data_IF_626278168020
#
_entry.id   IF_626278168020
#
_cell.length_a   1.000
_cell.length_b   1.000
_cell.length_c   1.000
_cell.angle_alpha   90.00
_cell.angle_beta   90.00
_cell.angle_gamma   90.00
#
_symmetry.space_group_name_H-M   'P 1'
#
loop_
_entity.id
_entity.type
_entity.pdbx_description
1 polymer ?
#
# COMPACT_ATOMS: atom_id res chain seq x y z
N UNK A 1 9.85 23.10 -19.20
CA UNK A 1 8.84 22.13 -18.40
C UNK A 1 9.25 21.02 -19.34
N UNK A 2 9.49 20.69 -20.22
CA UNK A 2 9.61 19.60 -21.10
C UNK A 2 10.11 17.61 -20.61
N UNK A 3 10.94 18.17 -19.64
CA UNK A 3 12.02 17.05 -18.90
C UNK A 3 11.55 16.05 -18.00
N UNK A 4 10.16 15.92 -17.63
CA UNK A 4 9.50 14.90 -16.85
C UNK A 4 8.37 14.32 -17.47
N UNK A 5 8.15 15.58 -18.72
CA UNK A 5 6.57 14.79 -19.81
C UNK A 5 6.89 13.34 -19.78
N UNK A 6 8.09 12.87 -20.18
CA UNK A 6 7.92 11.44 -20.59
C UNK A 6 7.12 10.80 -19.49
N UNK A 7 7.45 10.95 -18.29
CA UNK A 7 6.25 10.16 -17.32
C UNK A 7 4.92 10.01 -17.82
N UNK A 8 4.71 10.89 -18.09
CA UNK A 8 3.08 11.12 -18.67
C UNK A 8 2.84 9.51 -19.37
N UNK A 9 4.07 8.80 -20.12
CA UNK A 9 3.62 7.82 -20.66
C UNK A 9 3.66 6.51 -20.26
N UNK A 10 3.94 6.57 -18.92
CA UNK A 10 3.48 5.55 -17.92
C UNK A 10 2.50 5.39 -17.27
N UNK A 11 1.59 3.61 -17.40
CA UNK A 11 0.86 3.88 -16.58
C UNK A 11 0.51 4.09 -14.75
N UNK A 12 1.92 3.91 -14.70
CA UNK A 12 1.35 3.74 -12.99
C UNK A 12 1.69 4.95 -12.61
N UNK A 13 1.46 5.74 -11.46
CA UNK A 13 1.37 6.60 -10.73
C UNK A 13 2.90 7.11 -10.50
N UNK A 14 3.22 8.40 -11.33
CA UNK A 14 4.20 9.21 -10.79
C UNK A 14 4.27 10.55 -10.23
N UNK A 15 5.18 10.93 -9.01
CA UNK A 15 5.25 11.42 -8.87
C UNK A 15 6.86 12.14 -8.36
N UNK A 16 6.98 13.53 -9.06
CA UNK A 16 8.59 13.42 -8.94
C UNK A 16 8.58 15.17 -7.47
N UNK A 17 9.42 14.66 -6.55
CA UNK A 17 9.67 15.69 -5.92
C UNK A 17 11.21 16.25 -5.60
N UNK A 18 11.50 17.29 -5.50
CA UNK A 18 13.23 17.55 -5.46
C UNK A 18 13.01 18.11 -3.90
N UNK A 19 14.20 18.33 -3.75
CA UNK A 19 14.61 18.56 -2.29
C UNK A 19 13.30 17.47 -1.01
N UNK A 20 13.06 18.40 -0.25
CA UNK A 20 12.24 17.75 0.98
C UNK A 20 10.95 18.00 0.64
N UNK A 21 10.00 18.83 -0.21
CA UNK A 21 8.57 19.02 0.11
C UNK A 21 8.07 19.03 -1.97
N UNK A 22 8.99 20.22 -2.31
CA UNK A 22 8.56 20.81 -3.71
C UNK A 22 7.86 19.94 -4.85
N UNK A 23 6.91 19.69 -4.89
CA UNK A 23 6.36 18.62 -5.54
C UNK A 23 6.63 18.96 -7.10
N UNK A 24 7.71 18.86 -8.13
CA UNK A 24 7.81 19.54 -9.16
C UNK A 24 7.31 18.86 -10.53
N UNK A 25 6.93 17.55 -10.21
CA UNK A 25 5.46 17.07 -11.34
C UNK A 25 4.50 15.97 -10.91
N UNK A 26 3.94 15.80 -11.93
CA UNK A 26 3.03 14.45 -10.88
C UNK A 26 2.66 13.91 -12.75
N UNK A 27 2.36 12.64 -12.87
CA UNK A 27 1.99 12.72 -14.18
C UNK A 27 0.44 12.42 -14.32
N UNK A 28 0.16 12.07 -15.53
CA UNK A 28 -1.52 11.80 -15.83
C UNK A 28 -2.22 11.05 -14.88
N UNK A 29 -1.65 9.34 -14.45
CA UNK A 29 -2.48 8.81 -13.97
C UNK A 29 -2.47 8.98 -12.36
N UNK A 30 -1.07 9.60 -12.09
CA UNK A 30 -1.22 10.50 -10.47
C UNK A 30 -2.73 10.92 -9.94
N UNK A 31 -2.44 12.14 -11.30
CA UNK A 31 -3.65 12.98 -11.29
C UNK A 31 -5.11 11.94 -11.22
N UNK A 32 -4.96 11.12 -11.14
CA UNK A 32 -6.63 10.84 -12.10
C UNK A 32 -6.92 9.54 -10.86
N UNK A 33 -5.93 8.80 -10.36
CA UNK A 33 -5.86 7.78 -9.28
C UNK A 33 -5.94 9.21 -7.63
N UNK A 34 -5.10 9.53 -7.83
CA UNK A 34 -4.96 10.19 -6.24
C UNK A 34 -5.64 11.93 -6.67
N UNK A 35 -6.37 12.00 -5.16
CA UNK A 35 -7.28 13.52 -5.25
C UNK A 35 -6.19 14.48 -4.72
N UNK A 36 -6.39 15.82 -5.85
CA UNK A 36 -5.60 16.56 -5.53
C UNK A 36 -5.29 16.67 -4.28
N UNK A 37 -3.74 17.48 -3.34
CA UNK A 37 -3.38 17.87 -3.02
C UNK A 37 -2.39 19.11 -3.15
N UNK A 38 -3.14 20.70 -2.05
CA UNK A 38 -1.73 21.78 -2.10
C UNK A 38 -0.60 20.96 -1.28
N UNK A 39 0.05 20.52 -0.79
CA UNK A 39 1.29 20.17 0.18
C UNK A 39 1.39 18.05 0.11
N UNK A 40 2.37 18.35 -0.03
CA UNK A 40 3.01 17.01 -0.19
C UNK A 40 2.70 15.83 1.31
N UNK A 41 2.54 16.93 2.27
CA UNK A 41 2.13 16.32 3.68
C UNK A 41 0.75 15.64 4.02
N UNK A 42 0.40 16.55 3.42
CA UNK A 42 -1.64 15.97 3.25
C UNK A 42 -1.34 14.92 2.56
N UNK A 43 -0.62 14.45 1.49
CA UNK A 43 -0.67 13.25 0.29
C UNK A 43 -0.25 12.24 1.60
N UNK A 44 0.98 12.51 2.17
CA UNK A 44 1.46 11.64 2.72
C UNK A 44 1.00 11.25 4.21
N UNK A 45 -0.11 12.07 4.95
CA UNK A 45 -0.60 11.60 5.71
C UNK A 45 -1.45 10.08 4.91
N UNK A 46 -1.93 10.13 4.36
CA UNK A 46 -3.08 8.85 3.39
C UNK A 46 -2.06 8.00 3.13
N UNK A 47 -1.03 8.19 3.01
CA UNK A 47 0.47 7.03 2.68
C UNK A 47 0.48 6.02 4.15
N UNK A 48 0.63 5.05 4.29
CA UNK A 48 0.99 4.21 5.38
C UNK A 48 2.09 3.22 4.90
N UNK A 49 2.99 2.08 5.52
CA UNK A 49 3.19 0.76 5.44
C UNK A 49 3.50 -0.10 6.83
N UNK A 50 3.37 -0.79 7.02
CA UNK A 50 3.09 -2.11 8.10
C UNK A 50 4.78 -2.21 8.87
N UNK A 51 5.54 -1.43 8.63
CA UNK A 51 7.03 -1.62 9.70
C UNK A 51 7.14 -0.19 10.15
N UNK A 52 7.23 -0.36 11.54
CA UNK A 52 7.79 0.92 12.50
C UNK A 52 9.37 1.18 12.04
N UNK A 53 9.94 2.17 11.68
CA UNK A 53 10.85 2.62 12.16
C UNK A 53 11.11 2.68 13.45
N UNK A 54 11.97 1.66 13.67
CA UNK A 54 12.69 1.44 15.18
C UNK A 54 13.36 2.88 16.08
N UNK A 55 13.63 3.41 14.91
CA UNK A 55 14.67 4.82 15.43
C UNK A 55 14.34 6.49 14.88
N UNK A 56 13.49 7.13 15.08
CA UNK A 56 13.09 8.08 14.74
C UNK A 56 12.79 9.27 15.83
N UNK A 57 13.87 9.92 16.45
CA UNK A 57 12.97 11.77 16.94
C UNK A 57 12.05 12.18 15.94
N UNK A 58 12.02 11.79 15.17
CA UNK A 58 11.39 12.42 13.59
C UNK A 58 10.24 12.05 13.06
N UNK A 59 9.17 12.37 13.74
CA UNK A 59 8.01 11.62 13.37
C UNK A 59 7.43 11.56 11.53
N UNK A 60 7.75 12.23 11.29
CA UNK A 60 7.63 12.16 9.54
C UNK A 60 8.37 11.56 8.76
N UNK A 61 9.32 10.60 9.43
CA UNK A 61 10.19 9.30 9.43
C UNK A 61 8.85 7.99 9.56
N UNK A 62 8.01 8.21 10.06
CA UNK A 62 6.62 7.14 9.77
C UNK A 62 6.11 6.97 8.73
N UNK A 63 6.23 8.33 7.67
CA UNK A 63 5.73 8.40 6.55
C UNK A 63 6.28 7.85 5.18
N UNK A 64 5.92 6.82 4.63
CA UNK A 64 6.73 6.37 3.62
C UNK A 64 7.03 6.79 2.71
N UNK A 65 5.94 8.01 2.38
CA UNK A 65 6.44 9.16 1.27
C UNK A 65 7.95 10.15 2.13
N UNK A 66 7.94 10.59 2.92
CA UNK A 66 9.11 10.98 3.51
C UNK A 66 10.22 10.41 4.04
N UNK A 67 9.96 8.92 4.32
CA UNK A 67 10.92 8.04 4.26
C UNK A 67 12.09 7.49 3.19
N UNK A 68 11.04 8.05 2.10
CA UNK A 68 11.54 7.78 0.52
C UNK A 68 12.48 8.74 0.09
N UNK A 69 11.69 10.47 0.72
CA UNK A 69 12.41 11.70 0.84
C UNK A 69 13.69 11.82 1.19
N UNK A 70 13.67 11.08 2.20
CA UNK A 70 15.39 11.21 2.95
C UNK A 70 16.38 10.44 3.02
N UNK A 71 15.93 9.65 2.35
CA UNK A 71 16.58 8.06 2.15
C UNK A 71 17.78 8.69 0.83
N UNK A 72 18.98 8.59 1.24
CA UNK A 72 20.04 8.55 0.57
C UNK A 72 20.51 7.20 -0.51
N UNK A 73 19.55 6.67 -0.48
CA UNK A 73 19.76 5.45 -1.56
C UNK A 73 17.82 5.45 -2.44
N UNK A 74 18.11 4.40 -3.53
CA UNK A 74 16.61 4.01 -3.81
C UNK A 74 16.06 3.51 -2.84
N UNK A 75 14.68 3.57 -2.67
CA UNK A 75 13.85 3.14 -1.50
C UNK A 75 12.88 2.09 -1.95
N UNK A 76 12.55 0.97 -1.37
CA UNK A 76 11.54 0.41 -2.32
C UNK A 76 10.79 0.17 -0.74
N UNK A 77 9.12 -0.06 -0.90
CA UNK A 77 8.34 -0.46 0.15
C UNK A 77 6.87 -1.15 -0.48
N UNK A 78 6.50 -1.65 0.10
CA UNK A 78 4.70 -2.01 -0.06
C UNK A 78 4.04 -0.81 1.25
N UNK A 79 2.94 0.35 0.43
CA UNK A 79 2.45 0.94 1.30
C UNK A 79 0.92 0.94 0.27
N UNK A 80 0.02 1.00 1.53
CA UNK A 80 -1.26 1.41 1.86
C UNK A 80 -1.66 2.59 1.70
N UNK A 81 -2.89 3.19 0.84
CA UNK A 81 -3.33 4.48 0.63
C UNK A 81 -4.47 4.41 0.86
N UNK A 82 -5.37 5.71 1.99
CA UNK A 82 -6.03 5.58 2.77
C UNK A 82 -7.03 6.91 1.68
N UNK A 83 -8.03 6.60 0.88
CA UNK A 83 -8.26 7.28 -0.13
C UNK A 83 -9.59 8.51 0.68
N UNK A 84 -10.05 9.61 0.57
CA UNK A 84 -10.61 10.37 1.33
C UNK A 84 -12.68 9.53 1.57
N UNK A 85 -12.78 8.88 0.53
CA UNK A 85 -13.92 8.00 0.77
C UNK A 85 -13.50 6.51 1.85
N UNK A 86 -12.72 6.68 2.29
CA UNK A 86 -12.03 5.69 3.32
C UNK A 86 -11.66 3.90 2.99
N UNK A 87 -11.88 3.86 1.56
CA UNK A 87 -10.99 2.97 0.70
C UNK A 87 -9.69 2.91 0.60
N UNK A 88 -8.86 1.82 1.07
CA UNK A 88 -7.79 1.31 1.13
C UNK A 88 -6.99 0.66 -0.32
N UNK A 89 -6.13 0.63 -0.79
CA UNK A 89 -5.62 0.41 -1.87
C UNK A 89 -3.88 0.37 -1.29
N UNK A 90 -3.33 -0.57 -2.35
CA UNK A 90 -1.89 -1.21 -1.93
C UNK A 90 -1.31 -0.60 -3.04
N UNK A 91 -0.53 -0.42 -2.69
CA UNK A 91 0.88 0.00 -4.02
C UNK A 91 2.02 -0.12 -3.54
N UNK A 92 3.00 -1.36 -4.75
CA UNK A 92 4.75 -1.23 -4.55
C UNK A 92 4.95 0.36 -4.78
N UNK A 93 5.32 0.62 -3.72
CA UNK A 93 6.55 2.49 -4.11
C UNK A 93 8.04 1.97 -4.02
N UNK A 94 7.83 2.63 -5.28
CA UNK A 94 10.05 2.50 -6.10
C UNK A 94 9.95 4.17 -5.61
N UNK A 95 10.73 4.51 -5.20
CA UNK A 95 11.80 5.77 -4.85
C UNK A 95 13.25 5.58 -5.56
N UNK A 96 13.50 6.60 -6.73
CA UNK A 96 14.73 6.70 -7.14
C UNK A 96 15.57 7.89 -7.07
N UNK A 97 16.51 7.61 -6.65
CA UNK A 97 16.99 9.16 -6.44
C UNK A 97 17.91 9.66 -7.57
N UNK A 98 17.67 10.80 -8.16
CA UNK A 98 18.59 11.56 -9.08
C UNK A 98 18.46 12.95 -8.74
N UNK A 99 20.05 13.19 -8.40
CA UNK A 99 20.55 14.20 -7.81
C UNK A 99 19.64 14.94 -6.90
N UNK A 100 18.79 16.17 -7.02
CA UNK A 100 18.33 16.73 -6.12
C UNK A 100 16.64 16.05 -6.37
N UNK A 101 16.95 15.15 -6.80
CA UNK A 101 15.35 14.91 -7.49
C UNK A 101 14.95 13.31 -6.81
N UNK A 102 13.28 13.34 -5.89
CA UNK A 102 13.03 12.00 -5.65
C UNK A 102 12.24 11.61 -6.54
N UNK A 103 12.39 10.31 -7.41
CA UNK A 103 11.24 10.02 -8.15
C UNK A 103 10.26 9.32 -7.82
N UNK A 104 9.41 9.00 -7.56
CA UNK A 104 8.12 8.03 -6.43
C UNK A 104 7.17 7.27 -7.89
N UNK A 105 7.82 6.36 -8.14
CA UNK A 105 6.69 5.22 -9.19
C UNK A 105 5.54 4.40 -7.78
N UNK A 106 4.26 4.10 -8.36
CA UNK A 106 3.52 3.71 -7.17
C UNK A 106 2.45 2.77 -8.21
N UNK A 107 3.08 1.11 -8.36
CA UNK A 107 2.22 0.11 -8.61
C UNK A 107 1.23 -0.13 -8.46
N UNK A 108 0.28 -0.40 -8.49
CA UNK A 108 -1.03 -0.49 -8.54
C UNK A 108 -1.21 -2.38 -8.08
N UNK A 109 -1.07 -2.69 -6.61
CA UNK A 109 -1.15 -4.47 -6.20
C UNK A 109 -2.00 -4.58 -5.19
N UNK A 110 -3.34 -3.52 -5.50
CA UNK A 110 -4.41 -3.73 -4.59
C UNK A 110 -5.15 -5.14 -5.05
N UNK A 111 -5.10 -5.45 -6.10
CA UNK A 111 -6.25 -7.00 -6.27
C UNK A 111 -5.44 -8.28 -5.95
N UNK A 112 -4.00 -8.20 -6.11
CA UNK A 112 -3.42 -9.21 -5.46
C UNK A 112 -3.00 -9.32 -4.23
N UNK A 113 -3.06 -8.17 -3.31
CA UNK A 113 -3.19 -8.22 -1.54
C UNK A 113 -4.79 -8.88 -1.69
N UNK A 114 -5.61 -7.96 -2.09
CA UNK A 114 -7.31 -8.77 -2.08
C UNK A 114 -7.34 -10.15 -2.04
N UNK A 115 -6.82 -10.86 -3.42
CA UNK A 115 -6.71 -11.89 -3.83
C UNK A 115 -5.90 -12.73 -2.69
N UNK A 116 -4.92 -12.77 -2.26
CA UNK A 116 -4.21 -13.52 -0.90
C UNK A 116 -5.06 -13.27 0.18
N UNK A 117 -5.25 -12.43 0.88
CA UNK A 117 -5.97 -12.37 1.64
C UNK A 117 -7.39 -13.23 1.68
N UNK A 118 -8.36 -12.95 0.96
CA UNK A 118 -9.31 -13.77 0.43
C UNK A 118 -8.99 -15.11 0.43
N UNK A 119 -8.28 -15.60 -0.36
CA UNK A 119 -7.54 -16.79 0.13
C UNK A 119 -7.27 -17.96 0.82
N UNK A 120 -6.29 -17.13 2.01
CA UNK A 120 -6.46 -16.86 3.14
C UNK A 120 -7.56 -16.94 4.19
N UNK A 121 -8.37 -16.38 4.02
CA UNK A 121 -9.76 -16.89 5.02
C UNK A 121 -10.30 -17.85 4.56
N UNK A 122 -10.65 -17.84 2.90
CA UNK A 122 -11.52 -19.59 2.42
C UNK A 122 -10.82 -20.15 3.18
N UNK A 123 -9.12 -20.93 3.26
CA UNK A 123 -8.61 -21.76 4.06
C UNK A 123 -9.17 -22.01 5.23
N UNK A 124 -9.32 -20.68 6.48
CA UNK A 124 -9.49 -20.72 7.73
C UNK A 124 -11.11 -20.89 7.62
N UNK A 125 -11.85 -20.36 6.63
CA UNK A 125 -13.18 -21.30 7.05
C UNK A 125 -13.55 -22.48 6.08
N UNK A 126 -12.79 -23.37 5.43
CA UNK A 126 -12.72 -24.72 5.07
C UNK A 126 -12.15 -25.48 6.45
N UNK A 127 -10.99 -24.63 7.30
CA UNK A 127 -10.75 -25.71 8.42
C UNK A 127 -12.17 -25.77 9.33
N UNK A 128 -12.45 -24.42 9.32
CA UNK A 128 -13.45 -24.57 10.49
C UNK A 128 -14.99 -25.34 9.86
N UNK A 129 -15.13 -25.17 9.10
CA UNK A 129 -16.06 -26.29 8.07
C UNK A 129 -16.24 -27.83 8.61
N UNK A 130 -14.46 -27.99 8.05
CA UNK A 130 -14.42 -29.58 8.33
C UNK A 130 -14.58 -29.74 9.87
N UNK A 131 -13.94 -28.62 10.60
CA UNK A 131 -13.86 -29.03 12.64
C UNK A 131 -15.19 -29.24 12.48
N UNK A 132 -16.15 -28.56 12.34
CA UNK A 132 -17.96 -28.29 12.73
C UNK A 132 -18.39 -29.85 11.78
N UNK A 133 -18.22 -30.38 10.73
CA UNK A 133 -18.93 -31.46 10.31
C UNK A 133 -18.25 -32.60 11.48
N UNK A 134 -17.13 -32.37 11.65
CA UNK A 134 -16.10 -33.78 12.50
C UNK A 134 -17.20 -33.64 13.75
N UNK A 135 -17.15 -32.51 14.59
CA UNK A 135 -18.07 -32.80 15.76
C UNK A 135 -19.53 -33.09 15.46
N UNK A 136 -19.63 -32.65 14.70
CA UNK A 136 -21.76 -33.02 14.30
C UNK A 136 -21.50 -34.81 13.96
N UNK A 137 -20.55 -35.02 13.45
CA UNK A 137 -20.90 -36.95 13.15
C UNK A 137 -20.42 -37.71 14.38
N UNK A 138 -19.99 -36.89 15.18
CA UNK A 138 -19.91 -37.41 16.48
C UNK A 138 -20.82 -37.65 17.69
N UNK A 139 -21.22 -36.45 17.29
CA UNK A 139 -22.42 -36.21 18.28
C UNK A 139 -23.53 -36.78 17.48
N UNK A 140 -23.90 -37.23 16.65
CA UNK A 140 -24.80 -38.04 15.92
C UNK A 140 -24.66 -39.88 15.98
N UNK A 141 -22.99 -40.06 15.82
CA UNK A 141 -22.74 -41.25 16.61
C UNK A 141 -23.16 -41.70 17.90
N UNK A 142 -22.80 -40.39 19.22
CA UNK A 142 -23.01 -40.53 20.21
C UNK A 142 -24.68 -40.96 20.66
N UNK A 143 -25.85 -39.75 19.74
CA UNK A 143 -27.37 -39.79 19.78
C UNK A 143 -27.60 -41.48 19.39
N UNK A 144 -27.06 -42.09 18.51
CA UNK A 144 -27.60 -43.35 18.04
C UNK A 144 -26.95 -44.29 19.01
N UNK A 145 -26.14 -44.28 19.89
CA UNK A 145 -25.31 -45.28 21.17
C UNK A 145 -26.54 -44.83 22.31
N UNK A 146 -26.92 -44.07 22.21
CA UNK A 146 -28.59 -43.57 23.73
C UNK A 146 -29.75 -43.85 23.10
N UNK A 147 -30.07 -44.43 21.84
CA UNK A 147 -31.23 -44.61 21.96
C UNK A 147 -30.94 -46.73 21.99
#
# INVERSE_FOLDING_TARGET
MKKFDFFNQYRDPVIVIRDYEEVVFKNNTFCRVFTQFGDIRKFAHKMNFDFCPMDSENVDLYSPIFQAIVSKQNFFARVSYTSALGRTSYYDMTAVKRGLYTIIFLVDVSSDVLLKDNQKESEIYKDKLQKLQEENDELQKIRQKAQ
#
